data_IF_199541995610
#
_entry.id   IF_199541995610
#
_cell.length_a   1.000
_cell.length_b   1.000
_cell.length_c   1.000
_cell.angle_alpha   90.00
_cell.angle_beta   90.00
_cell.angle_gamma   90.00
#
_symmetry.space_group_name_H-M   'P 1'
#
loop_
_entity.id
_entity.type
_entity.pdbx_description
1 polymer ?
#
# COMPACT_ATOMS: atom_id res chain seq x y z
N UNK A 1 20.36 2.62 -6.89
CA UNK A 1 20.41 2.89 -5.23
C UNK A 1 19.03 2.70 -4.69
N UNK A 2 18.96 2.48 -3.39
CA UNK A 2 17.73 1.96 -2.35
C UNK A 2 16.48 3.70 -2.68
N UNK A 3 15.82 3.69 -2.56
CA UNK A 3 14.84 4.88 -2.73
C UNK A 3 14.07 5.06 -1.18
N UNK A 4 13.82 6.06 -1.01
CA UNK A 4 12.84 6.66 0.59
C UNK A 4 11.60 6.97 -0.09
N UNK A 5 10.36 5.84 0.58
CA UNK A 5 9.11 6.32 0.17
C UNK A 5 8.65 6.47 1.77
N UNK A 6 7.71 7.54 0.76
CA UNK A 6 6.93 8.27 2.33
C UNK A 6 5.51 7.34 2.05
N UNK A 7 4.83 7.21 3.16
CA UNK A 7 3.48 6.68 3.47
C UNK A 7 2.84 7.64 4.59
N UNK A 8 1.62 8.08 3.86
CA UNK A 8 0.51 9.28 4.33
C UNK A 8 -0.55 8.76 4.39
N UNK A 9 -1.41 9.15 5.22
CA UNK A 9 -2.95 9.08 5.15
C UNK A 9 -3.47 10.44 5.86
N UNK A 10 -4.74 10.15 6.55
CA UNK A 10 -5.14 10.95 7.07
C UNK A 10 -4.99 11.48 8.73
N UNK A 11 -4.31 10.39 9.21
CA UNK A 11 -3.08 10.78 10.42
C UNK A 11 -2.17 11.68 10.27
N UNK A 12 -1.77 12.25 9.24
CA UNK A 12 -0.73 12.91 9.23
C UNK A 12 -1.17 14.36 8.90
N UNK A 13 -2.76 14.63 8.65
CA UNK A 13 -3.25 15.95 8.36
C UNK A 13 -3.00 16.31 7.80
N UNK A 14 -2.75 17.90 7.83
CA UNK A 14 -2.34 18.68 6.77
C UNK A 14 -1.08 19.22 6.76
N UNK A 15 -0.19 18.46 5.47
CA UNK A 15 1.20 18.00 5.34
C UNK A 15 1.66 19.84 3.93
N UNK A 16 2.64 20.16 4.55
CA UNK A 16 3.09 21.23 3.56
C UNK A 16 4.27 20.44 2.75
N UNK A 17 3.71 20.12 1.65
CA UNK A 17 4.09 19.11 0.35
C UNK A 17 5.63 19.96 -0.38
N UNK A 18 5.40 21.22 -0.16
CA UNK A 18 6.92 22.09 -0.98
C UNK A 18 7.97 22.10 0.09
N UNK A 19 7.75 21.62 1.47
CA UNK A 19 8.47 21.98 2.42
C UNK A 19 9.56 19.49 2.00
N UNK A 20 8.05 19.26 1.92
CA UNK A 20 8.48 17.77 1.91
C UNK A 20 9.36 17.61 0.47
N UNK A 21 8.80 18.28 -1.04
CA UNK A 21 9.63 18.00 -1.96
C UNK A 21 11.19 19.12 -1.43
N UNK A 22 11.21 19.98 -1.49
CA UNK A 22 12.47 21.06 -0.97
C UNK A 22 13.80 19.40 -0.24
N UNK A 23 12.80 19.58 0.66
CA UNK A 23 14.01 18.55 1.72
C UNK A 23 14.91 17.41 0.28
N UNK A 24 14.82 16.99 -0.73
CA UNK A 24 14.72 15.90 -1.42
C UNK A 24 15.44 14.27 -0.79
N UNK A 25 14.61 14.72 0.26
CA UNK A 25 14.89 12.93 1.32
C UNK A 25 13.44 11.68 0.68
N UNK A 26 12.60 12.46 0.31
CA UNK A 26 11.17 11.88 -0.46
C UNK A 26 11.94 11.14 -2.21
N UNK A 27 11.69 10.44 -2.38
CA UNK A 27 11.65 9.60 -3.95
C UNK A 27 10.58 9.20 -3.89
N UNK A 28 9.51 8.94 -3.47
CA UNK A 28 8.12 9.24 -3.97
C UNK A 28 7.06 8.76 -2.60
N UNK A 29 6.02 8.52 -3.02
CA UNK A 29 4.71 8.34 -1.93
C UNK A 29 3.82 7.24 -1.93
N UNK A 30 3.72 6.74 -0.83
CA UNK A 30 2.54 5.38 -0.90
C UNK A 30 1.07 6.29 -0.25
N UNK A 31 0.54 6.67 -0.71
CA UNK A 31 -0.96 7.53 -0.15
C UNK A 31 -2.29 6.52 -0.16
N UNK A 32 -2.64 6.58 1.02
CA UNK A 32 -3.55 5.71 1.35
C UNK A 32 -5.10 6.67 0.90
N UNK A 33 -5.45 5.89 -0.15
CA UNK A 33 -6.88 5.99 -0.83
C UNK A 33 -8.22 5.22 -0.40
N UNK A 34 -7.98 4.18 0.61
CA UNK A 34 -9.12 3.50 0.97
C UNK A 34 -8.88 3.71 2.55
N UNK A 35 -9.84 3.82 3.21
CA UNK A 35 -9.14 3.18 4.89
C UNK A 35 -10.55 2.61 5.42
N UNK A 36 -10.71 2.32 6.05
CA UNK A 36 -11.91 1.26 6.97
C UNK A 36 -12.20 1.61 8.55
N UNK A 37 -13.16 1.03 8.74
CA UNK A 37 -13.06 0.91 10.59
C UNK A 37 -12.30 0.47 11.70
N UNK A 38 -12.50 1.08 13.06
CA UNK A 38 -11.00 0.94 13.81
C UNK A 38 -11.07 -0.79 13.25
N UNK A 39 -9.71 -1.01 14.09
CA UNK A 39 -9.19 -2.11 14.08
C UNK A 39 -10.06 -3.34 14.50
N UNK A 40 -10.23 -4.53 14.23
CA UNK A 40 -11.15 -5.41 15.16
C UNK A 40 -12.43 -5.03 15.01
N UNK A 41 -13.18 -4.12 14.83
CA UNK A 41 -14.26 -3.96 14.05
C UNK A 41 -14.89 -4.45 12.97
N UNK A 42 -15.94 -4.74 12.63
CA UNK A 42 -16.65 -4.90 11.32
C UNK A 42 -16.29 -3.69 9.85
N UNK A 43 -16.22 -4.34 8.79
CA UNK A 43 -15.59 -3.76 8.07
C UNK A 43 -16.70 -2.32 7.57
N UNK A 44 -16.08 -1.19 7.31
CA UNK A 44 -17.02 -0.27 6.99
C UNK A 44 -16.18 1.00 6.17
N UNK A 45 -15.52 0.51 5.03
CA UNK A 45 -14.62 1.24 3.96
C UNK A 45 -14.91 2.66 3.76
N UNK A 46 -14.15 3.68 3.66
CA UNK A 46 -14.75 5.02 3.29
C UNK A 46 -13.15 5.08 2.59
N UNK A 47 -13.34 6.37 1.46
CA UNK A 47 -12.25 6.76 0.94
C UNK A 47 -11.24 8.24 1.61
N UNK A 48 -10.20 7.85 2.13
CA UNK A 48 -9.60 8.69 2.57
C UNK A 48 -9.74 10.54 2.78
N UNK A 49 -10.15 10.90 3.46
CA UNK A 49 -10.50 12.42 3.32
C UNK A 49 -9.27 13.03 2.89
N UNK A 50 -8.07 13.07 3.25
CA UNK A 50 -6.91 13.70 2.60
C UNK A 50 -6.25 12.72 1.34
N UNK A 51 -6.96 11.80 0.81
CA UNK A 51 -6.50 11.27 -0.20
C UNK A 51 -6.34 12.12 -1.40
N UNK A 52 -7.32 13.39 -2.24
CA UNK A 52 -7.47 13.39 -3.14
C UNK A 52 -6.73 14.71 -3.08
N UNK A 53 -6.23 15.33 -2.04
CA UNK A 53 -5.31 16.94 -1.75
C UNK A 53 -4.20 15.89 -1.84
N UNK A 54 -3.60 14.91 -1.00
CA UNK A 54 -2.39 14.35 -1.12
C UNK A 54 -1.89 14.30 -2.52
N UNK A 55 -2.66 13.56 -3.18
CA UNK A 55 -2.12 13.06 -4.65
C UNK A 55 -2.36 14.20 -5.31
N UNK A 56 -3.34 15.02 -5.44
CA UNK A 56 -3.11 16.59 -6.20
C UNK A 56 -1.65 17.48 -6.16
N UNK A 57 -1.33 17.24 -5.12
CA UNK A 57 -0.16 18.13 -4.33
C UNK A 57 1.08 17.15 -4.99
N UNK A 58 1.03 16.11 -5.05
CA UNK A 58 1.76 15.08 -5.26
C UNK A 58 2.05 15.33 -7.02
N UNK A 59 1.11 15.26 -7.60
CA UNK A 59 0.81 15.84 -9.14
C UNK A 59 1.40 17.18 -9.48
N UNK A 60 1.05 18.07 -8.39
CA UNK A 60 1.57 19.85 -9.18
C UNK A 60 3.19 19.20 -8.61
N UNK A 61 3.83 18.39 -7.67
CA UNK A 61 5.25 18.95 -7.33
C UNK A 61 5.96 17.79 -8.53
N UNK A 62 5.67 16.71 -9.29
CA UNK A 62 6.30 15.64 -10.10
C UNK A 62 6.21 14.44 -9.41
N UNK A 63 5.84 14.32 -7.96
CA UNK A 63 6.54 13.40 -6.81
C UNK A 63 5.61 12.22 -7.43
N UNK A 64 6.56 10.51 -7.71
CA UNK A 64 5.67 9.75 -7.74
C UNK A 64 5.04 9.25 -7.03
N UNK A 65 3.58 8.53 -7.40
CA UNK A 65 2.73 8.27 -6.31
C UNK A 65 2.08 6.58 -6.58
N UNK A 66 2.13 5.80 -5.57
CA UNK A 66 1.25 5.34 -5.09
C UNK A 66 0.18 4.97 -4.47
N UNK A 67 -0.37 3.83 -3.89
CA UNK A 67 -1.35 4.01 -3.24
C UNK A 67 -1.80 2.47 -2.65
N UNK A 68 -2.52 2.72 -1.17
CA UNK A 68 -2.84 1.69 -0.38
C UNK A 68 -4.56 1.56 -0.23
N UNK A 69 -4.84 0.55 0.05
CA UNK A 69 -6.12 0.60 0.62
C UNK A 69 -6.26 -0.49 1.83
N UNK A 70 -6.67 0.03 3.34
CA UNK A 70 -6.68 -1.12 3.75
C UNK A 70 -8.07 -2.02 3.98
N UNK A 71 -7.78 -2.81 3.94
CA UNK A 71 -8.82 -4.12 3.45
C UNK A 71 -9.16 -4.63 4.55
N UNK A 72 -10.44 -5.16 5.20
CA UNK A 72 -10.86 -5.49 6.66
C UNK A 72 -11.81 -6.88 5.89
N UNK A 73 -11.93 -7.11 4.57
CA UNK A 73 -12.69 -7.95 4.19
C UNK A 73 -12.29 -9.62 4.66
N UNK A 74 -13.14 -10.22 5.46
CA UNK A 74 -13.48 -11.82 6.07
C UNK A 74 -13.85 -12.62 4.82
N UNK A 75 -14.41 -12.24 3.70
CA UNK A 75 -15.27 -12.86 3.12
C UNK A 75 -14.92 -12.25 1.60
N UNK A 76 -15.11 -12.99 0.18
CA UNK A 76 -14.86 -12.66 -1.11
C UNK A 76 -15.79 -11.40 -1.24
N UNK A 77 -17.13 -11.49 -0.73
CA UNK A 77 -18.02 -10.98 -0.99
C UNK A 77 -17.72 -9.57 -0.28
N UNK A 78 -17.40 -9.34 0.70
CA UNK A 78 -16.79 -8.19 1.24
C UNK A 78 -15.71 -7.39 0.72
N UNK A 79 -14.69 -8.30 0.33
CA UNK A 79 -13.70 -7.74 -0.31
C UNK A 79 -14.26 -7.19 -1.89
N UNK A 80 -14.83 -7.62 -2.37
CA UNK A 80 -15.82 -7.23 -3.22
C UNK A 80 -15.94 -5.62 -3.46
N UNK A 81 -17.12 -5.61 -1.85
CA UNK A 81 -17.39 -4.08 -1.62
C UNK A 81 -16.22 -3.33 -1.28
N UNK A 82 -15.02 -3.45 -1.05
CA UNK A 82 -13.85 -2.86 -0.29
C UNK A 82 -13.41 -2.30 -1.85
N UNK A 83 -13.00 -3.44 -2.83
CA UNK A 83 -12.62 -3.35 -4.23
C UNK A 83 -13.53 -2.56 -4.86
N UNK A 84 -14.65 -2.46 -4.39
CA UNK A 84 -15.52 -1.52 -5.97
C UNK A 84 -14.97 -0.29 -5.04
N UNK A 85 -15.48 0.31 -4.08
CA UNK A 85 -14.78 1.92 -3.30
C UNK A 85 -13.97 2.05 -3.49
N UNK A 86 -12.52 1.22 -3.87
CA UNK A 86 -10.92 1.35 -4.14
C UNK A 86 -10.54 1.22 -5.43
N UNK A 87 -11.38 0.80 -6.57
CA UNK A 87 -11.61 1.23 -7.56
C UNK A 87 -11.88 2.76 -8.41
N UNK A 88 -13.39 3.00 -7.37
CA UNK A 88 -13.62 3.88 -7.45
C UNK A 88 -12.92 5.38 -7.28
N UNK A 89 -11.91 5.08 -6.32
CA UNK A 89 -11.57 6.60 -5.72
C UNK A 89 -9.90 6.53 -6.62
N UNK A 90 -9.76 5.52 -7.26
CA UNK A 90 -8.55 5.85 -8.15
C UNK A 90 -8.82 5.78 -9.79
N UNK A 91 -10.22 5.56 -10.23
CA UNK A 91 -10.28 6.04 -11.39
C UNK A 91 -10.23 7.31 -11.88
N UNK A 92 -9.63 7.33 -13.19
CA UNK A 92 -9.32 8.75 -13.80
C UNK A 92 -7.61 9.03 -13.31
N UNK A 93 -6.83 8.20 -12.76
CA UNK A 93 -5.82 8.30 -12.00
C UNK A 93 -4.85 7.63 -12.55
N UNK A 94 -3.44 8.48 -12.81
CA UNK A 94 -2.63 7.57 -12.73
C UNK A 94 -1.19 7.21 -11.47
N UNK A 95 -0.34 6.67 -11.84
CA UNK A 95 0.52 5.77 -10.68
C UNK A 95 1.98 5.98 -11.29
N UNK A 96 3.20 6.20 -10.57
CA UNK A 96 4.20 5.85 -10.99
C UNK A 96 4.66 4.79 -9.50
N UNK A 97 4.21 4.59 -8.89
CA UNK A 97 4.49 3.17 -8.08
C UNK A 97 3.06 2.34 -7.91
N UNK A 98 3.43 1.19 -6.59
CA UNK A 98 2.61 0.40 -6.83
C UNK A 98 1.28 0.69 -6.41
N UNK A 99 0.14 -0.12 -6.80
CA UNK A 99 -1.35 -0.27 -5.91
C UNK A 99 -1.58 -1.26 -4.81
N UNK A 100 -1.45 -1.23 -3.55
CA UNK A 100 -1.07 -2.11 -2.83
C UNK A 100 -2.47 -2.26 -1.96
N UNK A 101 -2.67 -3.60 -1.85
CA UNK A 101 -3.88 -3.70 -0.69
C UNK A 101 -2.72 -4.39 0.56
N UNK A 102 -3.60 -3.92 1.61
CA UNK A 102 -2.91 -3.91 3.16
C UNK A 102 -3.88 -4.75 4.02
N UNK A 103 -3.48 -5.58 4.39
CA UNK A 103 -4.21 -6.85 4.85
C UNK A 103 -3.23 -6.94 6.13
N UNK A 104 -3.92 -6.58 8.00
CA UNK A 104 -3.12 -6.80 8.47
C UNK A 104 -4.18 -6.72 10.19
N UNK A 105 -5.32 -6.54 9.70
CA UNK A 105 -6.96 -6.65 10.55
C UNK A 105 -6.47 -7.77 11.78
N UNK A 106 -7.03 -7.80 12.85
CA UNK A 106 -7.17 -8.42 13.62
C UNK A 106 -8.21 -9.88 13.05
N UNK A 107 -9.56 -9.41 12.79
CA UNK A 107 -11.24 -10.57 12.02
C UNK A 107 -9.90 -11.84 11.00
N UNK A 108 -9.14 -10.48 9.94
CA UNK A 108 -8.46 -11.84 9.11
C UNK A 108 -7.65 -12.57 9.74
N UNK A 109 -6.80 -12.19 11.05
CA UNK A 109 -6.15 -13.19 11.39
C UNK A 109 -7.25 -14.22 12.51
N UNK A 110 -8.27 -14.13 12.59
CA UNK A 110 -8.98 -14.64 13.23
C UNK A 110 -9.57 -16.04 11.91
N UNK A 111 -9.09 -15.93 10.86
CA UNK A 111 -9.54 -16.97 9.82
C UNK A 111 -8.12 -17.75 9.65
N UNK A 112 -8.86 -19.29 8.73
CA UNK A 112 -7.76 -20.42 8.83
C UNK A 112 -6.94 -19.39 7.95
N UNK A 113 -5.57 -20.09 7.74
CA UNK A 113 -4.45 -19.46 6.50
C UNK A 113 -4.67 -19.45 4.97
N UNK A 114 -5.26 -20.80 4.79
CA UNK A 114 -6.04 -21.06 3.58
C UNK A 114 -7.33 -20.09 3.34
N UNK A 115 -8.18 -19.78 4.40
CA UNK A 115 -9.14 -18.45 3.88
C UNK A 115 -8.59 -16.84 3.38
N UNK A 116 -7.65 -16.76 4.69
CA UNK A 116 -7.14 -15.44 4.38
C UNK A 116 -6.53 -15.42 2.95
N UNK A 117 -5.68 -16.63 3.11
CA UNK A 117 -4.66 -16.76 1.82
C UNK A 117 -5.41 -16.54 0.04
N UNK A 118 -6.65 -17.20 0.30
CA UNK A 118 -7.48 -17.09 -0.68
C UNK A 118 -8.37 -15.80 -0.67
N UNK A 119 -8.66 -15.18 0.18
CA UNK A 119 -9.35 -13.47 -0.22
C UNK A 119 -8.42 -12.88 -0.29
N UNK A 120 -6.88 -13.03 0.05
CA UNK A 120 -5.59 -12.12 -0.48
C UNK A 120 -5.35 -12.00 -1.96
N UNK A 121 -5.18 -13.19 -2.02
CA UNK A 121 -5.07 -13.63 -3.51
C UNK A 121 -6.35 -13.06 -4.38
N UNK A 122 -7.41 -13.03 -4.71
CA UNK A 122 -8.60 -12.61 -4.74
C UNK A 122 -8.54 -11.20 -5.22
N UNK A 123 -8.40 -10.10 -3.73
CA UNK A 123 -7.81 -9.31 -4.07
C UNK A 123 -6.67 -8.90 -4.49
N UNK A 124 -5.72 -9.33 -4.50
CA UNK A 124 -4.68 -8.64 -5.45
C UNK A 124 -5.11 -9.33 -6.89
N UNK A 125 -5.14 -9.82 -7.36
CA UNK A 125 -5.81 -10.72 -9.29
C UNK A 125 -6.94 -9.43 -9.66
N UNK A 126 -7.69 -9.20 -8.31
CA UNK A 126 -8.56 -8.07 -9.09
C UNK A 126 -8.24 -6.84 -9.09
N UNK A 127 -7.40 -6.42 -8.24
CA UNK A 127 -6.81 -5.31 -8.41
C UNK A 127 -5.84 -4.78 -9.75
N UNK A 128 -5.07 -6.43 -9.97
CA UNK A 128 -4.07 -6.55 -11.03
C UNK A 128 -4.94 -6.52 -12.66
N UNK A 129 -6.27 -7.03 -12.25
CA UNK A 129 -7.16 -7.00 -13.24
C UNK A 129 -7.75 -5.28 -14.18
N UNK A 130 -7.38 -4.74 -12.93
CA UNK A 130 -7.33 -2.99 -13.57
C UNK A 130 -6.48 -2.78 -14.40
N UNK A 131 -5.48 -3.38 -14.83
CA UNK A 131 -4.22 -3.46 -15.38
C UNK A 131 -3.02 -2.36 -14.82
N UNK A 132 -2.80 -2.50 -13.19
CA UNK A 132 -1.75 -1.83 -12.49
C UNK A 132 -0.88 -2.65 -11.79
N UNK A 133 0.03 -2.16 -11.79
CA UNK A 133 1.02 -2.98 -10.48
C UNK A 133 0.49 -3.22 -9.02
N UNK A 134 -0.16 -4.58 -8.89
CA UNK A 134 -0.47 -4.96 -7.78
C UNK A 134 0.65 -5.18 -6.93
N UNK A 135 0.02 -4.86 -5.60
CA UNK A 135 1.46 -4.96 -4.27
C UNK A 135 0.76 -6.21 -3.19
N UNK A 136 1.18 -7.03 -2.32
CA UNK A 136 0.50 -7.11 -1.12
C UNK A 136 0.83 -6.04 0.18
N UNK A 137 0.47 -4.74 1.06
CA UNK A 137 1.29 -4.84 2.16
C UNK A 137 0.64 -5.78 3.25
N UNK A 138 1.57 -6.20 3.98
CA UNK A 138 1.50 -6.54 5.31
C UNK A 138 2.59 -6.56 6.61
N UNK A 139 2.67 -6.50 7.51
CA UNK A 139 3.46 -6.73 8.59
C UNK A 139 3.50 -8.30 9.08
N UNK A 140 5.55 -8.42 9.27
CA UNK A 140 6.15 -9.94 9.06
C UNK A 140 5.56 -10.51 9.77
N UNK A 141 5.43 -10.37 10.74
CA UNK A 141 4.65 -11.67 11.53
C UNK A 141 2.90 -12.06 11.32
N UNK A 142 2.54 -11.18 10.74
CA UNK A 142 1.34 -11.14 10.43
C UNK A 142 1.17 -12.25 9.24
N UNK A 143 2.02 -11.86 8.45
CA UNK A 143 2.63 -12.28 6.95
C UNK A 143 2.91 -13.74 7.21
N UNK A 144 3.53 -14.04 8.17
CA UNK A 144 3.96 -15.62 8.33
C UNK A 144 3.56 -16.70 9.09
N UNK A 145 2.35 -15.51 9.84
CA UNK A 145 1.20 -16.33 10.72
C UNK A 145 0.53 -16.95 9.87
N UNK A 146 -0.07 -15.75 9.07
CA UNK A 146 -1.74 -15.63 8.79
C UNK A 146 -1.69 -15.84 7.28
N UNK A 147 -0.39 -16.04 6.24
CA UNK A 147 -0.68 -16.09 4.54
C UNK A 147 0.78 -16.89 4.50
N UNK A 148 0.06 -18.13 3.46
CA UNK A 148 1.04 -18.82 2.43
C UNK A 148 2.02 -18.40 1.51
N UNK A 149 2.64 -17.37 1.65
CA UNK A 149 3.54 -16.13 1.35
C UNK A 149 4.33 -17.36 -0.45
N UNK A 150 4.64 -18.12 0.17
CA UNK A 150 5.67 -19.05 -1.07
C UNK A 150 4.84 -19.58 -1.82
N UNK A 151 3.19 -19.68 -1.48
CA UNK A 151 2.33 -20.63 -2.35
C UNK A 151 2.09 -20.01 -3.49
N UNK A 152 1.73 -20.36 -4.53
CA UNK A 152 1.06 -20.69 -6.18
C UNK A 152 0.46 -18.99 -5.83
N UNK A 153 -0.27 -19.07 -5.35
CA UNK A 153 -1.75 -17.53 -4.95
C UNK A 153 -1.05 -16.66 -4.84
N UNK A 154 0.25 -16.15 -3.67
CA UNK A 154 0.84 -15.11 -3.75
C UNK A 154 1.68 -15.06 -4.07
N UNK A 155 2.87 -15.83 -4.65
CA UNK A 155 3.93 -15.63 -5.30
C UNK A 155 3.93 -14.66 -6.18
N UNK A 156 3.23 -15.15 -7.31
CA UNK A 156 3.10 -13.71 -8.28
C UNK A 156 3.33 -12.15 -7.90
N UNK A 157 2.72 -12.10 -7.04
CA UNK A 157 2.68 -10.45 -6.24
C UNK A 157 4.32 -10.11 -5.17
N UNK A 158 4.26 -8.96 -5.54
CA UNK A 158 5.23 -8.28 -4.83
C UNK A 158 5.28 -7.48 -3.78
N UNK A 159 6.19 -7.69 -2.85
CA UNK A 159 5.25 -7.32 -1.25
C UNK A 159 6.08 -6.06 -0.73
N UNK A 160 5.07 -5.44 0.12
CA UNK A 160 5.43 -4.04 0.69
C UNK A 160 5.16 -4.89 2.31
N UNK A 161 6.47 -5.36 2.99
CA UNK A 161 6.97 -5.57 3.90
C UNK A 161 7.01 -4.70 5.35
N UNK A 162 5.95 -4.84 5.99
CA UNK A 162 6.26 -3.84 7.40
C UNK A 162 7.33 -4.83 8.64
N UNK A 163 8.41 -3.68 9.04
CA UNK A 163 8.94 -4.69 10.02
C UNK A 163 9.57 -3.31 10.32
N UNK A 164 9.35 -3.33 11.62
CA UNK A 164 10.10 -1.95 12.93
C UNK A 164 11.51 -2.40 12.95
N UNK A 165 12.31 -1.99 12.63
CA UNK A 165 14.14 -2.29 12.59
C UNK A 165 14.62 -1.89 11.66
N UNK A 166 16.42 -2.06 12.47
CA UNK A 166 17.27 -1.26 11.96
C UNK A 166 17.91 -2.33 10.47
N UNK A 167 17.74 -3.07 10.67
CA UNK A 167 18.44 -4.33 9.65
C UNK A 167 17.45 -5.21 8.89
N UNK A 168 17.49 -5.14 7.50
CA UNK A 168 16.92 -5.46 6.42
C UNK A 168 16.24 -7.13 6.91
N UNK A 169 14.86 -7.54 7.11
CA UNK A 169 14.01 -8.66 7.20
C UNK A 169 15.26 -9.65 6.43
N UNK A 170 15.02 -11.13 6.86
CA UNK A 170 15.36 -12.12 6.23
C UNK A 170 13.93 -12.71 6.43
N UNK A 171 13.44 -13.18 5.03
CA UNK A 171 12.39 -13.93 4.83
C UNK A 171 12.48 -15.05 4.12
N UNK A 172 11.99 -16.07 3.53
CA UNK A 172 11.76 -17.05 2.75
C UNK A 172 10.73 -17.34 1.54
N UNK A 173 10.13 -15.51 1.29
CA UNK A 173 10.07 -15.51 0.19
C UNK A 173 10.52 -13.74 -0.37
N UNK A 174 10.33 -13.42 -1.68
CA UNK A 174 11.06 -12.09 -1.95
C UNK A 174 9.81 -10.64 -1.26
N UNK A 175 10.33 -9.60 -1.11
CA UNK A 175 9.84 -8.23 -1.12
C UNK A 175 10.82 -7.22 -1.75
N UNK A 176 10.26 -6.49 -2.51
CA UNK A 176 10.40 -5.05 -3.07
C UNK A 176 10.10 -4.19 -2.56
N UNK A 177 9.77 -3.70 -1.37
CA UNK A 177 9.48 -2.24 -0.55
C UNK A 177 9.25 -2.84 1.09
N UNK A 178 10.12 -2.20 1.87
CA UNK A 178 10.59 -2.52 3.09
C UNK A 178 9.96 -1.08 4.02
N UNK A 179 8.94 -1.35 4.81
CA UNK A 179 8.96 -0.59 5.79
C UNK A 179 9.00 -0.17 7.52
N UNK A 180 10.31 0.53 7.47
CA UNK A 180 11.10 -0.24 8.59
C UNK A 180 10.74 1.20 9.92
N UNK A 181 10.08 1.61 9.21
CA UNK A 181 9.70 2.75 10.73
C UNK A 181 8.37 3.36 10.91
N UNK A 182 7.75 3.35 11.78
CA UNK A 182 6.18 4.51 11.76
C UNK A 182 7.05 6.20 12.17
N UNK A 183 8.09 6.51 12.73
CA UNK A 183 8.49 7.65 13.24
C UNK A 183 9.23 8.30 12.69
N UNK A 184 9.26 8.68 11.59
CA UNK A 184 10.36 9.06 10.50
C UNK A 184 9.73 10.54 10.19
N UNK A 185 10.90 11.51 10.30
CA UNK A 185 10.73 12.99 10.58
C UNK A 185 11.22 13.45 8.99
N UNK A 186 10.04 13.71 8.78
CA UNK A 186 10.60 14.54 7.14
C UNK A 186 9.92 16.29 7.24
N UNK A 187 10.24 17.09 6.97
CA UNK A 187 10.04 18.71 6.61
C UNK A 187 8.99 18.68 6.37
N UNK A 188 8.03 19.76 6.37
CA UNK A 188 6.65 19.51 6.31
C UNK A 188 5.23 18.50 6.96
N UNK A 189 6.28 17.52 7.52
CA UNK A 189 5.00 16.53 8.03
C UNK A 189 4.84 16.88 10.03
N UNK A 190 3.96 17.27 10.05
CA UNK A 190 4.40 17.93 11.90
C UNK A 190 4.54 16.77 12.96
N UNK A 191 3.53 14.92 12.68
CA UNK A 191 4.18 14.22 12.86
C UNK A 191 4.76 12.90 12.72
N UNK A 192 5.33 11.88 12.58
CA UNK A 192 6.01 10.99 12.28
C UNK A 192 5.13 10.10 11.43
N UNK A 193 5.91 9.99 10.20
CA UNK A 193 5.62 9.14 9.20
C UNK A 193 6.15 7.95 9.05
N UNK A 194 5.36 6.95 8.40
CA UNK A 194 6.16 5.53 8.06
C UNK A 194 7.09 6.13 6.42
N UNK A 195 7.86 5.07 6.90
CA UNK A 195 9.26 5.35 5.70
C UNK A 195 9.58 3.68 5.56
N UNK A 196 9.24 3.94 4.27
CA UNK A 196 10.04 2.70 3.44
C UNK A 196 10.99 2.94 2.57
N UNK A 197 11.97 1.31 2.37
CA UNK A 197 12.78 1.42 1.20
C UNK A 197 12.33 0.60 0.02
N UNK A 198 12.19 1.13 -1.15
CA UNK A 198 12.13 0.40 -2.05
C UNK A 198 13.78 0.04 -2.90
N UNK A 199 13.47 -0.82 -3.24
CA UNK A 199 14.73 -2.09 -3.35
C UNK A 199 14.51 -2.21 -5.04
N UNK A 200 13.14 -1.81 -5.71
CA UNK A 200 12.67 -1.88 -6.70
C UNK A 200 12.31 -0.64 -7.60
N UNK A 201 12.97 -0.59 -8.58
CA UNK A 201 12.64 0.73 -9.94
C UNK A 201 11.16 0.79 -10.21
N UNK A 202 10.09 0.74 -9.10
CA UNK A 202 9.05 0.69 -9.83
C UNK A 202 8.51 1.81 -11.18
N UNK A 203 9.10 3.12 -10.90
CA UNK A 203 8.48 3.84 -11.84
C UNK A 203 8.57 3.34 -13.11
N UNK A 204 10.30 2.74 -13.09
CA UNK A 204 10.43 2.22 -14.73
C UNK A 204 9.84 1.05 -14.85
N UNK A 205 9.47 0.29 -14.03
CA UNK A 205 8.91 -1.18 -14.06
C UNK A 205 7.31 -0.94 -14.79
N UNK A 206 6.74 0.52 -13.75
CA UNK A 206 4.88 0.57 -14.32
C UNK A 206 5.31 1.28 -16.22
N UNK A 207 6.29 1.76 -15.85
CA UNK A 207 5.82 2.48 -17.54
C UNK A 207 6.48 1.50 -18.40
N UNK A 208 7.35 1.00 -18.26
CA UNK A 208 7.29 0.28 -19.44
C UNK A 208 6.82 -1.20 -19.79
N UNK A 209 5.92 -1.59 -18.53
CA UNK A 209 5.12 -2.27 -18.47
C UNK A 209 3.36 -1.46 -18.98
N UNK A 210 3.41 -0.26 -18.99
CA UNK A 210 1.79 0.20 -19.14
C UNK A 210 0.77 0.06 -18.34
N UNK A 211 1.07 -0.20 -16.85
CA UNK A 211 0.30 -0.62 -15.76
C UNK A 211 0.52 0.91 -14.55
N UNK A 212 0.14 1.79 -15.42
CA UNK A 212 0.29 3.40 -14.32
C UNK A 212 -1.28 3.77 -14.33
N UNK A 213 -2.35 3.15 -15.10
CA UNK A 213 -3.58 3.41 -14.81
C UNK A 213 -4.76 2.43 -14.88
N UNK A 214 -5.40 3.02 -13.90
CA UNK A 214 -6.53 2.05 -13.64
C UNK A 214 -7.64 2.48 -15.14
N UNK A 215 -7.45 1.26 -15.21
CA UNK A 215 -8.45 0.84 -16.61
C UNK A 215 -10.08 0.13 -15.80
N UNK A 216 -10.80 0.87 -17.16
CA UNK A 216 -12.38 0.72 -16.21
C UNK A 216 -12.26 -0.90 -16.20
#
# INVERSE_FOLDING_TARGET
>A
MPRTILDVSRWQGSIDWDKVNASGLVSGVMIRAMGNSKEGKPSKPYIDPFFARNYAECQRLGIPVGVYGYFKATTKAQADKELALFKQALTGKTFQLPIAVDIEDKLQAALSKVALTDIVAHCLSVVESWGVYAMLYAGLYFAQKNLYMGGAALKPYDVWLAAYRTEKPTTDWAFGMWQYTSSGKIPGIAKGADLSVAYKDYAGIIQRAGLGQVRG
#
